data_IF_332253742068
#
_entry.id   IF_332253742068
#
_cell.length_a   1.000
_cell.length_b   1.000
_cell.length_c   1.000
_cell.angle_alpha   90.00
_cell.angle_beta   90.00
_cell.angle_gamma   90.00
#
_symmetry.space_group_name_H-M   'P 1'
#
loop_
_entity.id
_entity.type
_entity.pdbx_description
1 polymer ?
#
# COMPACT_ATOMS: atom_id res chain seq x y z
N UNK A 1 4.07 3.38 -0.24
CA UNK A 1 3.69 2.30 -1.04
C UNK A 1 3.24 2.90 -2.56
N UNK A 2 3.37 1.67 -3.33
CA UNK A 2 2.72 2.48 -4.64
C UNK A 2 1.45 2.26 -4.82
N UNK A 3 0.18 2.88 -5.50
CA UNK A 3 -0.41 3.26 -5.47
C UNK A 3 -1.05 3.36 -6.45
N UNK A 4 -0.75 3.25 -7.10
CA UNK A 4 -0.81 4.05 -8.86
C UNK A 4 -2.52 3.32 -9.26
N UNK A 5 -2.84 2.34 -9.23
CA UNK A 5 -3.83 1.58 -9.40
C UNK A 5 -5.02 2.02 -9.09
N UNK A 6 -4.73 3.02 -8.15
CA UNK A 6 -6.09 3.73 -6.98
C UNK A 6 -6.51 5.01 -8.05
N UNK A 7 -5.00 5.93 -8.19
CA UNK A 7 -4.90 7.55 -8.47
C UNK A 7 -4.51 7.85 -9.23
N UNK A 8 -4.37 7.02 -10.85
CA UNK A 8 -3.86 7.32 -12.16
C UNK A 8 -4.73 7.26 -12.79
N UNK A 9 -5.25 8.04 -13.66
CA UNK A 9 -6.48 8.51 -14.62
C UNK A 9 -6.67 7.46 -15.91
N UNK A 10 -5.27 6.29 -16.06
CA UNK A 10 -5.51 5.38 -16.78
C UNK A 10 -5.88 4.09 -15.95
N UNK A 11 -6.34 4.05 -15.28
CA UNK A 11 -6.98 3.20 -14.36
C UNK A 11 -8.43 3.35 -14.23
N UNK A 12 -8.92 4.07 -14.65
CA UNK A 12 -10.49 4.32 -15.13
C UNK A 12 -10.94 4.23 -16.36
N UNK A 13 -12.02 3.41 -16.92
CA UNK A 13 -13.13 2.96 -15.91
C UNK A 13 -12.92 1.61 -15.22
N UNK A 14 -11.98 0.97 -16.17
CA UNK A 14 -11.78 -0.41 -16.24
C UNK A 14 -10.49 -1.15 -15.21
N UNK A 15 -10.43 -0.24 -14.35
CA UNK A 15 -9.11 -0.45 -13.49
C UNK A 15 -9.53 -0.07 -12.10
N UNK A 16 -9.01 0.05 -11.09
CA UNK A 16 -9.35 0.41 -9.26
C UNK A 16 -9.42 1.81 -9.21
N UNK A 17 -9.28 2.96 -10.38
CA UNK A 17 -9.52 3.93 -9.78
C UNK A 17 -11.01 4.26 -9.93
N UNK A 18 -11.77 3.74 -8.94
CA UNK A 18 -13.34 3.84 -8.42
C UNK A 18 -13.68 5.43 -8.40
N UNK A 19 -12.55 6.34 -7.77
CA UNK A 19 -13.16 7.60 -7.67
C UNK A 19 -13.16 8.53 -9.21
N UNK A 20 -12.69 7.98 -10.00
CA UNK A 20 -12.68 8.55 -11.31
C UNK A 20 -11.90 9.92 -10.92
N UNK A 21 -10.80 9.54 -10.55
CA UNK A 21 -9.32 10.28 -10.41
C UNK A 21 -8.81 10.95 -11.53
N UNK A 22 -9.07 12.07 -12.44
CA UNK A 22 -8.81 12.71 -13.43
C UNK A 22 -7.61 13.71 -13.27
N UNK A 23 -6.36 13.09 -13.16
CA UNK A 23 -5.45 14.29 -13.24
C UNK A 23 -3.77 14.56 -13.18
N UNK A 24 -3.35 15.02 -14.71
CA UNK A 24 -2.51 14.84 -15.21
C UNK A 24 -1.33 15.06 -14.28
N UNK A 25 -1.28 15.71 -12.99
CA UNK A 25 -0.35 15.54 -12.53
C UNK A 25 0.02 15.11 -11.37
N UNK A 26 -0.95 14.42 -10.49
CA UNK A 26 -1.12 13.68 -9.73
C UNK A 26 -0.52 12.07 -10.38
N UNK A 27 -1.57 12.20 -11.95
CA UNK A 27 -0.95 10.36 -12.81
C UNK A 27 0.76 10.55 -13.38
N UNK A 28 1.36 11.66 -13.29
CA UNK A 28 2.50 11.78 -13.79
C UNK A 28 3.67 11.52 -12.40
N UNK A 29 3.20 12.21 -11.41
CA UNK A 29 3.91 11.76 -10.36
C UNK A 29 4.00 10.39 -9.67
N UNK A 30 2.70 10.02 -10.01
CA UNK A 30 2.93 7.92 -10.09
C UNK A 30 3.51 7.43 -10.55
N UNK A 31 3.60 7.68 -12.12
CA UNK A 31 4.08 6.95 -13.27
C UNK A 31 5.80 6.89 -12.97
N UNK A 32 6.57 8.63 -12.87
CA UNK A 32 7.45 8.47 -12.44
C UNK A 32 8.16 7.64 -11.23
N UNK A 33 7.31 7.69 -10.22
CA UNK A 33 7.81 7.19 -9.25
C UNK A 33 8.14 5.41 -9.41
N UNK A 34 7.07 5.26 -10.23
CA UNK A 34 6.55 3.81 -10.52
C UNK A 34 7.90 3.59 -10.98
N UNK A 35 8.10 3.94 -12.38
CA UNK A 35 9.94 4.02 -13.27
C UNK A 35 10.62 3.86 -12.58
N UNK A 36 10.84 4.58 -11.69
CA UNK A 36 12.00 4.48 -10.41
C UNK A 36 12.21 3.74 -8.73
N UNK A 37 11.92 2.41 -8.94
CA UNK A 37 11.74 1.81 -8.17
C UNK A 37 13.02 1.41 -7.13
N UNK A 38 14.43 2.28 -7.62
CA UNK A 38 15.45 2.13 -6.51
C UNK A 38 16.41 3.41 -6.37
N UNK A 39 15.83 4.39 -7.37
CA UNK A 39 16.36 5.34 -7.41
C UNK A 39 16.19 6.77 -6.32
N UNK A 40 16.68 7.64 -6.43
CA UNK A 40 16.82 8.50 -5.11
C UNK A 40 15.98 9.70 -5.49
N UNK A 41 14.97 9.53 -6.58
CA UNK A 41 14.20 10.62 -6.88
C UNK A 41 12.41 9.99 -6.48
N UNK A 42 12.48 8.65 -6.50
CA UNK A 42 10.98 7.72 -6.01
C UNK A 42 10.45 8.76 -4.68
N UNK A 43 11.04 8.43 -3.55
CA UNK A 43 10.91 9.37 -2.57
C UNK A 43 10.19 10.52 -2.72
N UNK A 44 11.02 11.43 -3.46
CA UNK A 44 10.64 13.04 -3.62
C UNK A 44 9.43 12.85 -4.82
N UNK A 45 9.66 11.89 -5.04
CA UNK A 45 7.79 11.80 -6.28
C UNK A 45 6.77 11.36 -5.47
N UNK A 46 6.87 10.70 -4.27
CA UNK A 46 5.90 9.99 -3.96
C UNK A 46 5.47 11.28 -3.06
N UNK A 47 6.28 12.47 -2.20
CA UNK A 47 5.96 13.02 -1.35
C UNK A 47 5.25 14.44 -2.05
N UNK A 48 5.85 15.03 -3.25
CA UNK A 48 4.96 16.04 -4.26
C UNK A 48 3.77 14.96 -4.50
N UNK A 49 3.44 14.04 -4.51
CA UNK A 49 2.08 13.08 -5.38
C UNK A 49 1.29 13.49 -3.77
N UNK A 50 2.15 12.92 -2.30
CA UNK A 50 1.00 13.22 -1.72
C UNK A 50 0.03 14.52 -0.64
N UNK A 51 1.33 15.62 -1.26
CA UNK A 51 1.20 16.88 -1.28
C UNK A 51 0.18 17.17 -2.21
N UNK A 52 -0.08 17.04 -3.77
CA UNK A 52 -1.18 17.24 -4.61
C UNK A 52 -2.06 16.44 -4.36
N UNK A 53 -2.19 15.18 -3.35
CA UNK A 53 -3.30 14.12 -2.91
C UNK A 53 -4.28 15.16 -1.87
N UNK A 54 -3.19 15.98 -0.67
CA UNK A 54 -4.18 16.09 0.31
C UNK A 54 -4.33 17.84 -0.08
N UNK A 55 -3.54 18.69 -1.43
CA UNK A 55 -3.97 20.32 -1.74
C UNK A 55 -6.05 20.20 -2.61
N UNK A 56 -6.00 18.64 -3.36
CA UNK A 56 -6.85 18.54 -3.97
C UNK A 56 -8.00 17.48 -3.74
N UNK A 57 -7.81 17.06 -2.39
CA UNK A 57 -8.74 16.25 -1.62
C UNK A 57 -9.57 15.57 -2.26
N UNK A 58 -8.59 14.18 -2.68
CA UNK A 58 -8.78 13.43 -3.47
C UNK A 58 -9.65 12.17 -2.98
N UNK A 59 -8.53 12.05 -1.56
CA UNK A 59 -9.48 11.42 -0.41
C UNK A 59 -9.01 11.82 1.19
N UNK A 60 -10.10 11.51 1.56
CA UNK A 60 -9.55 11.39 3.21
C UNK A 60 -9.49 10.10 3.82
N UNK A 61 -8.33 9.91 3.84
CA UNK A 61 -7.72 8.93 5.19
C UNK A 61 -8.08 9.01 6.38
N UNK A 62 -8.83 7.67 6.71
CA UNK A 62 -9.28 8.02 8.08
C UNK A 62 -8.53 7.24 9.10
N UNK A 63 -8.33 6.44 8.90
CA UNK A 63 -7.50 5.51 9.78
C UNK A 63 -6.50 4.40 9.24
N UNK A 64 -5.52 3.98 9.60
CA UNK A 64 -4.95 2.58 9.13
C UNK A 64 -5.19 1.36 10.30
N UNK A 65 -5.82 0.30 10.15
CA UNK A 65 -6.34 -0.93 10.99
C UNK A 65 -5.00 -1.45 11.74
N UNK A 66 -5.07 -1.68 12.56
CA UNK A 66 -4.06 -2.68 13.73
C UNK A 66 -4.84 -3.70 13.77
N UNK A 67 -4.23 -5.08 13.27
CA UNK A 67 -5.22 -6.01 13.19
C UNK A 67 -4.44 -7.11 13.89
N UNK A 68 -5.30 -7.06 15.18
CA UNK A 68 -4.86 -8.03 16.23
C UNK A 68 -5.53 -9.96 15.46
N UNK A 69 -4.14 -10.75 15.38
CA UNK A 69 -4.00 -12.33 15.51
C UNK A 69 -3.87 -12.81 16.51
N UNK A 70 -4.85 -13.90 16.86
CA UNK A 70 -5.00 -14.45 17.79
C UNK A 70 -4.58 -15.74 17.53
N UNK A 71 -3.23 -16.12 18.29
CA UNK A 71 -2.66 -17.67 18.10
C UNK A 71 -2.72 -18.34 19.56
N UNK A 72 -2.01 -19.78 19.19
CA UNK A 72 -1.94 -20.83 20.18
C UNK A 72 -0.51 -20.37 20.93
N UNK A 73 -0.45 -20.55 22.40
CA UNK A 73 0.43 -20.09 23.16
C UNK A 73 1.68 -21.14 22.95
N UNK A 74 1.13 -22.67 22.23
CA UNK A 74 1.83 -23.26 21.94
C UNK A 74 2.68 -22.85 20.47
N UNK A 75 2.39 -21.91 19.70
CA UNK A 75 2.92 -21.78 18.75
C UNK A 75 4.04 -20.66 18.83
N UNK A 76 5.31 -21.18 18.00
CA UNK A 76 6.71 -20.55 18.45
C UNK A 76 6.89 -20.27 16.33
N UNK A 77 7.92 -18.76 16.64
CA UNK A 77 8.26 -18.69 14.89
C UNK A 77 7.11 -17.90 15.05
N UNK A 78 6.27 -17.05 14.79
CA UNK A 78 5.39 -16.31 14.27
C UNK A 78 5.58 -15.00 14.03
N UNK A 79 5.91 -14.52 13.22
CA UNK A 79 6.14 -13.07 13.25
C UNK A 79 5.47 -12.66 12.11
N UNK A 80 4.87 -11.44 12.85
CA UNK A 80 3.53 -10.78 12.16
C UNK A 80 4.59 -9.26 11.57
N UNK A 81 4.49 -8.92 10.57
CA UNK A 81 5.20 -7.84 10.10
C UNK A 81 3.20 -7.02 9.49
N UNK A 82 4.06 -6.48 8.19
CA UNK A 82 2.67 -5.51 7.69
C UNK A 82 2.00 -6.42 7.10
N UNK A 83 0.46 -6.41 7.45
CA UNK A 83 -0.66 -7.29 6.85
C UNK A 83 -1.41 -6.29 5.59
N UNK A 84 -1.17 -6.67 4.73
CA UNK A 84 -1.66 -5.85 3.59
C UNK A 84 -3.33 -6.45 2.87
N UNK A 85 -2.91 -7.53 3.10
CA UNK A 85 -4.15 -8.77 2.91
C UNK A 85 -4.07 -9.93 3.99
N UNK A 86 -5.37 -10.88 4.26
CA UNK A 86 -5.59 -11.56 4.91
C UNK A 86 -4.51 -12.87 4.81
N UNK A 87 -4.00 -12.99 3.83
CA UNK A 87 -3.34 -14.02 3.44
C UNK A 87 -1.24 -14.11 4.23
N UNK A 88 -1.31 -12.37 4.12
CA UNK A 88 0.20 -11.72 4.40
C UNK A 88 0.29 -12.50 5.88
N UNK A 89 -0.69 -13.19 6.47
CA UNK A 89 -0.23 -13.25 8.15
C UNK A 89 0.25 -14.73 8.15
N UNK A 90 0.22 -15.40 7.14
CA UNK A 90 0.90 -16.43 6.90
C UNK A 90 2.23 -16.11 6.12
N UNK A 91 3.05 -15.29 5.82
CA UNK A 91 4.32 -14.91 4.98
C UNK A 91 5.37 -15.69 5.98
N UNK A 92 5.28 -16.35 7.25
CA UNK A 92 6.46 -16.87 7.50
C UNK A 92 6.17 -18.22 8.15
N UNK A 93 5.17 -18.99 7.55
CA UNK A 93 4.52 -20.01 8.26
C UNK A 93 5.44 -21.46 8.37
N UNK A 94 6.50 -21.39 7.05
CA UNK A 94 7.58 -22.42 7.46
C UNK A 94 8.35 -22.09 8.33
N UNK A 95 8.59 -21.63 9.16
CA UNK A 95 9.17 -20.97 10.10
C UNK A 95 8.34 -21.14 11.76
N UNK A 96 7.04 -21.80 11.84
CA UNK A 96 6.27 -21.97 12.27
C UNK A 96 6.58 -23.92 13.45
N UNK A 97 6.69 -23.85 14.52
CA UNK A 97 6.72 -24.89 15.23
C UNK A 97 5.70 -24.74 16.67
N UNK A 98 5.01 -26.34 16.73
CA UNK A 98 4.60 -26.47 18.02
C UNK A 98 5.42 -26.63 19.14
N UNK A 99 5.41 -25.82 20.54
CA UNK A 99 5.99 -26.81 20.98
C UNK A 99 5.37 -27.13 22.09
N UNK A 100 5.56 -28.28 23.18
CA UNK A 100 5.44 -29.24 24.16
C UNK A 100 4.61 -28.52 25.28
#
# INVERSE_FOLDING_TARGET
>A
PDVYSFWNEGQYPDGENYAGVDDLRISVLLERARRDPWGVNRARDYEEFQREFAERVVALPLYYPIFTYVTSPRLEGLQLGFIGTPSDRFRNVEDWRLVG
#
